data_IF_861477797703
#
_entry.id   IF_861477797703
#
_cell.length_a   1.000
_cell.length_b   1.000
_cell.length_c   1.000
_cell.angle_alpha   90.00
_cell.angle_beta   90.00
_cell.angle_gamma   90.00
#
_symmetry.space_group_name_H-M   'P 1'
#
loop_
_entity.id
_entity.type
_entity.pdbx_description
1 polymer ?
#
# COMPACT_ATOMS: atom_id res chain seq x y z
N UNK A 1 -28.76 76.54 -3.28
CA UNK A 1 -28.76 77.20 -4.47
C UNK A 1 -28.18 75.75 -5.49
N UNK A 2 -28.98 75.01 -6.27
CA UNK A 2 -28.42 73.63 -6.28
C UNK A 2 -28.09 74.34 -8.14
N UNK A 3 -26.58 74.49 -9.22
CA UNK A 3 -26.81 74.59 -10.41
C UNK A 3 -27.66 73.33 -11.56
N UNK A 4 -28.06 74.16 -12.46
CA UNK A 4 -28.94 73.34 -13.07
C UNK A 4 -28.44 72.19 -14.34
N UNK A 5 -29.16 71.27 -14.80
CA UNK A 5 -28.87 70.10 -15.71
C UNK A 5 -28.31 70.67 -17.41
N UNK A 6 -27.63 69.79 -18.03
CA UNK A 6 -27.60 69.32 -19.42
C UNK A 6 -26.43 68.30 -19.50
N UNK A 7 -26.53 68.09 -20.69
CA UNK A 7 -27.07 67.57 -21.34
C UNK A 7 -27.34 65.97 -22.37
N UNK A 8 -28.20 65.48 -22.78
CA UNK A 8 -28.83 64.00 -23.43
C UNK A 8 -27.86 64.37 -24.79
N UNK A 9 -26.36 63.97 -24.76
CA UNK A 9 -26.44 62.80 -26.46
C UNK A 9 -27.17 61.35 -26.25
N UNK A 10 -27.58 61.49 -27.54
CA UNK A 10 -28.29 59.69 -27.94
C UNK A 10 -27.36 59.78 -28.95
N UNK A 11 -26.88 58.04 -28.98
CA UNK A 11 -26.55 57.62 -30.30
C UNK A 11 -26.14 55.87 -29.55
N UNK A 12 -25.93 54.98 -29.66
CA UNK A 12 -26.93 54.33 -30.87
C UNK A 12 -27.45 52.78 -29.85
N UNK A 13 -27.76 51.97 -30.47
CA UNK A 13 -28.78 50.63 -30.06
C UNK A 13 -27.35 49.70 -30.64
N UNK A 14 -27.12 49.01 -29.87
CA UNK A 14 -26.30 47.50 -30.31
C UNK A 14 -27.06 46.33 -29.29
N UNK A 15 -27.67 45.38 -30.87
CA UNK A 15 -28.84 44.19 -30.15
C UNK A 15 -27.88 43.25 -29.30
N UNK A 16 -28.84 42.98 -28.61
CA UNK A 16 -28.17 41.32 -27.82
C UNK A 16 -27.67 40.39 -28.74
N UNK A 17 -26.66 39.76 -28.30
CA UNK A 17 -26.39 38.37 -28.89
C UNK A 17 -27.19 37.30 -27.83
N UNK A 18 -28.25 36.20 -28.34
CA UNK A 18 -28.85 35.34 -27.54
C UNK A 18 -28.10 34.50 -26.28
N UNK A 19 -28.68 35.26 -25.20
CA UNK A 19 -28.46 34.21 -23.98
C UNK A 19 -28.08 32.61 -24.62
N UNK A 20 -27.08 31.91 -24.19
CA UNK A 20 -26.37 30.80 -24.39
C UNK A 20 -27.35 30.25 -23.58
N UNK A 21 -28.24 29.52 -23.77
CA UNK A 21 -28.90 28.41 -23.15
C UNK A 21 -27.98 27.44 -22.58
N UNK A 22 -27.43 27.50 -21.19
CA UNK A 22 -26.90 26.36 -20.38
C UNK A 22 -27.69 25.23 -21.11
N UNK A 23 -26.67 24.97 -21.62
CA UNK A 23 -27.58 22.90 -22.20
C UNK A 23 -27.50 22.54 -20.91
N UNK A 24 -28.50 21.78 -19.91
CA UNK A 24 -28.57 21.49 -18.98
C UNK A 24 -28.04 19.60 -18.95
N UNK A 25 -27.86 18.60 -18.15
CA UNK A 25 -27.14 17.37 -18.28
C UNK A 25 -28.48 16.95 -19.25
N UNK A 26 -28.48 16.52 -20.02
CA UNK A 26 -29.48 15.55 -21.07
C UNK A 26 -30.10 14.08 -20.38
N UNK A 27 -31.38 14.13 -20.11
CA UNK A 27 -31.54 13.06 -18.89
C UNK A 27 -31.65 12.20 -20.00
N UNK A 28 -31.15 11.07 -19.59
CA UNK A 28 -30.55 9.45 -20.01
C UNK A 28 -32.10 9.36 -20.74
N UNK A 29 -32.29 9.70 -22.54
CA UNK A 29 -33.33 9.09 -22.71
C UNK A 29 -33.26 7.38 -23.03
N UNK A 30 -33.87 6.96 -22.25
CA UNK A 30 -34.07 5.32 -22.73
C UNK A 30 -34.25 4.91 -23.96
N UNK A 31 -33.83 5.27 -24.66
CA UNK A 31 -33.97 4.54 -26.24
C UNK A 31 -34.15 2.89 -26.28
N UNK A 32 -35.44 2.27 -25.71
CA UNK A 32 -35.51 1.06 -25.66
C UNK A 32 -35.89 0.58 -27.00
N UNK A 33 -34.62 0.82 -27.44
CA UNK A 33 -34.46 -0.32 -28.93
C UNK A 33 -34.08 -1.59 -28.81
N UNK A 34 -35.37 -2.98 -29.25
CA UNK A 34 -34.62 -4.38 -28.92
C UNK A 34 -33.39 -4.00 -29.74
N UNK A 35 -32.45 -4.33 -29.24
CA UNK A 35 -30.93 -4.30 -30.14
C UNK A 35 -29.56 -3.93 -29.72
N UNK A 36 -29.68 -3.29 -28.81
CA UNK A 36 -28.42 -2.73 -28.13
C UNK A 36 -28.18 -3.82 -27.10
N UNK A 37 -27.73 -4.98 -27.18
CA UNK A 37 -26.85 -5.61 -25.80
C UNK A 37 -25.59 -4.83 -26.14
N UNK A 38 -25.81 -3.89 -24.90
CA UNK A 38 -24.64 -3.32 -24.14
C UNK A 38 -23.88 -4.49 -23.66
N UNK A 39 -23.21 -5.25 -24.46
CA UNK A 39 -21.96 -5.93 -23.77
C UNK A 39 -21.19 -5.07 -22.68
N UNK A 40 -21.55 -4.51 -21.62
CA UNK A 40 -20.87 -4.95 -20.32
C UNK A 40 -20.03 -5.90 -20.73
N UNK A 41 -18.57 -5.60 -20.99
CA UNK A 41 -17.99 -6.70 -20.84
C UNK A 41 -17.20 -6.43 -19.48
N UNK A 42 -17.72 -7.34 -18.91
CA UNK A 42 -17.18 -7.40 -17.13
C UNK A 42 -15.96 -7.83 -17.40
N UNK A 43 -15.47 -6.75 -17.72
CA UNK A 43 -13.51 -6.29 -17.65
C UNK A 43 -12.87 -7.04 -16.86
N UNK A 44 -12.52 -8.45 -17.07
CA UNK A 44 -11.46 -9.40 -15.98
C UNK A 44 -10.76 -7.94 -15.74
N UNK A 45 -10.66 -7.36 -13.93
CA UNK A 45 -10.12 -7.02 -13.14
C UNK A 45 -8.87 -7.66 -13.33
N UNK A 46 -7.10 -6.86 -13.33
CA UNK A 46 -5.91 -7.76 -13.08
C UNK A 46 -5.82 -7.05 -11.85
N UNK A 47 -5.49 -7.74 -11.72
CA UNK A 47 -4.70 -7.51 -9.79
C UNK A 47 -3.72 -8.77 -9.74
N UNK A 48 -2.77 -8.14 -9.62
CA UNK A 48 -1.25 -8.45 -9.64
C UNK A 48 0.05 -7.55 -8.32
N UNK A 49 1.15 -8.64 -8.19
CA UNK A 49 2.06 -8.09 -7.03
C UNK A 49 3.06 -7.11 -8.24
N UNK A 50 3.16 -5.79 -7.50
CA UNK A 50 4.17 -5.22 -8.32
C UNK A 50 5.43 -6.18 -7.58
N UNK A 51 5.48 -5.49 -6.40
CA UNK A 51 7.18 -6.30 -5.59
C UNK A 51 6.15 -7.00 -4.56
N UNK A 52 7.06 -8.23 -4.80
CA UNK A 52 6.72 -9.52 -3.97
C UNK A 52 8.42 -9.15 -2.54
N UNK A 53 7.55 -9.70 -1.26
CA UNK A 53 8.53 -10.00 -0.52
C UNK A 53 9.36 -11.27 -0.46
N UNK A 54 11.11 -10.65 0.12
CA UNK A 54 11.94 -11.73 -0.42
C UNK A 54 12.26 -11.84 0.78
N UNK A 55 13.44 -13.09 1.08
CA UNK A 55 13.98 -13.82 2.60
C UNK A 55 14.42 -12.48 2.55
N UNK A 56 14.95 -12.52 4.42
CA UNK A 56 15.23 -11.42 5.16
C UNK A 56 16.01 -12.14 6.46
N UNK A 57 17.26 -11.87 6.63
CA UNK A 57 18.59 -12.80 7.84
C UNK A 57 18.30 -11.25 8.52
N UNK A 58 18.02 -11.18 10.09
CA UNK A 58 17.90 -10.18 10.85
C UNK A 58 18.71 -10.48 11.78
N UNK A 59 19.22 -9.96 13.27
CA UNK A 59 19.95 -9.79 14.20
C UNK A 59 18.75 -9.21 15.21
N UNK A 60 19.18 -9.57 16.49
CA UNK A 60 18.36 -9.19 17.59
C UNK A 60 18.63 -7.96 17.49
N UNK A 61 17.31 -7.05 18.00
CA UNK A 61 17.38 -5.56 18.21
C UNK A 61 17.25 -4.78 16.68
N UNK A 62 16.90 -5.24 15.82
CA UNK A 62 17.36 -5.06 14.46
C UNK A 62 16.02 -4.41 14.02
N UNK A 63 16.01 -3.62 12.85
CA UNK A 63 14.13 -3.52 12.47
C UNK A 63 14.76 -4.39 11.08
N UNK A 64 13.59 -4.59 10.34
CA UNK A 64 13.22 -5.46 9.15
C UNK A 64 11.69 -4.90 7.85
N UNK A 65 12.53 -5.11 7.40
CA UNK A 65 11.52 -4.16 6.08
C UNK A 65 10.64 -4.93 5.35
N UNK A 66 9.90 -5.94 5.00
CA UNK A 66 9.05 -6.58 3.98
C UNK A 66 8.69 -6.10 2.96
N UNK A 67 8.95 -5.78 1.51
CA UNK A 67 8.50 -4.90 1.01
C UNK A 67 6.97 -5.75 0.59
N UNK A 68 6.13 -4.97 -0.08
CA UNK A 68 4.74 -5.52 -0.83
C UNK A 68 4.01 -4.37 -1.70
N UNK A 69 4.06 -4.53 -2.43
CA UNK A 69 2.96 -3.88 -3.52
C UNK A 69 2.12 -4.39 -4.61
N UNK A 70 1.27 -3.93 -4.44
CA UNK A 70 0.11 -4.53 -5.56
C UNK A 70 -0.75 -3.23 -6.01
N UNK A 71 -0.91 -3.93 -7.28
CA UNK A 71 -1.98 -2.89 -8.11
C UNK A 71 -3.39 -3.23 -8.93
N UNK A 72 -3.84 -2.69 -9.71
CA UNK A 72 -5.22 -3.05 -10.53
C UNK A 72 -5.75 -1.85 -11.25
N UNK A 73 -6.04 -2.22 -12.25
CA UNK A 73 -7.30 -1.41 -12.79
C UNK A 73 -7.86 -0.76 -12.57
N UNK A 74 -8.95 -1.62 -11.64
CA UNK A 74 -9.95 -1.04 -10.91
C UNK A 74 -9.85 0.16 -9.52
N UNK A 75 -9.06 0.12 -9.29
CA UNK A 75 -8.39 0.77 -8.02
C UNK A 75 -7.47 0.27 -6.66
N UNK A 76 -7.41 0.28 -5.33
CA UNK A 76 -6.25 0.54 -5.02
C UNK A 76 -6.64 -0.75 -4.18
N UNK A 77 -5.74 -1.62 -4.28
CA UNK A 77 -6.13 -2.98 -3.34
C UNK A 77 -5.21 -2.84 -2.16
N UNK A 78 -6.15 -3.07 -1.19
CA UNK A 78 -5.80 -3.38 0.26
C UNK A 78 -4.89 -4.40 0.61
N UNK A 79 -3.57 -4.02 1.23
CA UNK A 79 -3.33 -4.86 1.80
C UNK A 79 -2.67 -5.33 3.33
N UNK A 80 -2.53 -6.69 3.43
CA UNK A 80 -2.67 -7.62 4.52
C UNK A 80 -1.67 -8.09 5.03
N UNK A 81 -0.91 -8.72 5.89
CA UNK A 81 0.04 -9.29 6.53
C UNK A 81 -0.26 -10.10 7.03
N UNK A 82 0.01 -11.75 6.89
CA UNK A 82 0.15 -13.06 7.33
C UNK A 82 1.61 -13.49 8.04
N UNK A 83 1.41 -14.17 9.02
CA UNK A 83 2.88 -14.64 9.58
C UNK A 83 2.32 -16.13 9.90
N UNK A 84 3.07 -17.03 9.37
CA UNK A 84 2.67 -18.54 10.22
C UNK A 84 1.52 -18.97 9.29
N UNK A 85 0.67 -18.22 7.96
CA UNK A 85 -0.25 -18.39 7.84
C UNK A 85 -1.75 -17.13 8.31
N UNK A 86 -1.44 -16.71 10.08
CA UNK A 86 -2.30 -16.23 10.75
C UNK A 86 -1.95 -14.70 10.28
N UNK A 87 -3.48 -13.88 10.45
CA UNK A 87 -3.23 -12.64 10.03
C UNK A 87 -2.52 -11.87 11.17
N UNK A 88 -1.96 -10.63 11.03
CA UNK A 88 -0.97 -10.15 11.42
C UNK A 88 -1.86 -8.77 12.30
N UNK A 89 -3.06 -8.84 13.73
CA UNK A 89 -2.84 -7.61 14.23
C UNK A 89 -2.04 -6.34 14.38
N UNK A 90 -1.82 -5.09 13.94
CA UNK A 90 -1.00 -4.15 13.58
C UNK A 90 -1.58 -3.35 14.51
N UNK A 91 -2.93 -3.43 14.91
CA UNK A 91 -3.43 -2.50 16.12
C UNK A 91 -2.60 -2.80 17.43
N UNK A 92 -2.95 -3.79 17.77
CA UNK A 92 -2.10 -4.43 18.57
C UNK A 92 -0.47 -4.48 19.23
N UNK A 93 0.26 -4.68 17.94
CA UNK A 93 1.62 -4.70 17.68
C UNK A 93 2.15 -3.52 17.64
N UNK A 94 2.29 -2.54 18.36
CA UNK A 94 2.92 -1.13 18.02
C UNK A 94 4.28 -1.39 16.92
N UNK A 95 5.23 -2.25 17.86
CA UNK A 95 6.84 -2.92 16.65
C UNK A 95 6.40 -2.99 15.63
N UNK A 96 5.43 -3.59 15.01
CA UNK A 96 4.54 -3.96 13.54
C UNK A 96 4.12 -2.72 13.24
N UNK A 97 4.41 -1.84 12.19
CA UNK A 97 3.68 -0.52 11.37
C UNK A 97 4.05 -1.14 9.70
N UNK A 98 2.60 -0.99 9.18
CA UNK A 98 2.56 -1.35 7.78
C UNK A 98 2.51 0.25 6.96
N UNK A 99 3.26 0.29 5.79
CA UNK A 99 3.60 1.97 5.32
C UNK A 99 2.33 1.69 4.30
N UNK A 100 2.02 2.88 4.00
CA UNK A 100 0.96 3.10 2.99
C UNK A 100 1.22 2.39 1.58
N UNK A 101 2.28 2.38 1.09
CA UNK A 101 2.83 1.67 0.01
C UNK A 101 2.36 0.06 0.43
N UNK A 102 2.17 -0.79 1.46
CA UNK A 102 1.93 -1.77 1.45
C UNK A 102 3.22 -2.46 2.39
N UNK A 103 4.08 -2.12 2.53
CA UNK A 103 5.18 -2.84 3.05
C UNK A 103 5.37 -2.72 4.79
N UNK A 104 5.49 -3.80 5.06
CA UNK A 104 5.68 -4.04 6.64
C UNK A 104 6.99 -3.86 7.30
N UNK A 105 7.13 -2.87 7.87
CA UNK A 105 8.28 -2.59 9.22
C UNK A 105 7.81 -3.93 10.30
N UNK A 106 8.64 -4.33 10.91
CA UNK A 106 8.73 -4.94 12.10
C UNK A 106 10.04 -4.26 12.87
N UNK A 107 10.14 -3.66 13.95
CA UNK A 107 11.29 -3.15 14.99
C UNK A 107 11.01 -4.25 15.78
N UNK A 108 12.46 -3.75 16.21
CA UNK A 108 13.10 -4.34 17.84
C UNK A 108 12.94 -6.34 17.19
N UNK A 109 13.66 -6.60 16.45
CA UNK A 109 13.28 -8.19 16.25
C UNK A 109 13.56 -9.13 17.61
N UNK A 110 12.62 -9.68 17.64
CA UNK A 110 13.02 -11.03 19.04
C UNK A 110 12.74 -12.36 18.55
N UNK A 111 14.00 -12.77 19.18
CA UNK A 111 13.74 -14.28 19.60
C UNK A 111 13.43 -14.16 21.17
N UNK A 112 12.31 -14.95 21.10
CA UNK A 112 11.79 -15.39 22.22
C UNK A 112 10.82 -16.66 22.64
N UNK A 113 11.67 -17.25 23.38
CA UNK A 113 10.55 -18.65 23.62
C UNK A 113 9.54 -18.76 24.55
N UNK A 114 9.06 -17.42 25.35
CA UNK A 114 8.18 -17.06 25.61
C UNK A 114 7.20 -15.94 25.44
N UNK A 115 7.89 -15.57 24.55
CA UNK A 115 7.11 -14.66 23.34
C UNK A 115 6.58 -14.98 21.81
N UNK A 116 5.47 -14.92 21.08
CA UNK A 116 5.75 -15.45 19.62
C UNK A 116 7.40 -14.45 18.84
N UNK A 117 7.72 -15.63 18.74
CA UNK A 117 9.33 -15.15 17.61
C UNK A 117 8.51 -13.98 15.92
N UNK A 118 9.22 -13.28 15.94
CA UNK A 118 9.48 -12.69 15.12
C UNK A 118 9.52 -13.63 13.55
N UNK A 119 10.13 -14.32 14.26
CA UNK A 119 11.10 -15.31 12.83
C UNK A 119 9.41 -16.43 12.37
N UNK A 120 9.68 -16.31 11.09
CA UNK A 120 8.32 -17.36 10.41
C UNK A 120 8.42 -16.85 8.90
N UNK A 121 7.11 -17.56 8.55
CA UNK A 121 6.71 -17.57 6.96
C UNK A 121 5.95 -15.99 7.68
N UNK A 122 6.47 -15.14 6.09
CA UNK A 122 5.76 -13.96 6.17
C UNK A 122 4.59 -14.13 4.89
N UNK A 123 3.99 -13.77 4.83
CA UNK A 123 3.17 -13.48 3.59
C UNK A 123 1.87 -12.29 3.26
N UNK A 124 2.20 -11.50 2.03
CA UNK A 124 1.43 -10.42 1.82
C UNK A 124 0.06 -10.76 1.30
N UNK A 125 -1.30 -10.38 1.64
CA UNK A 125 -2.28 -10.41 0.99
C UNK A 125 -2.93 -9.30 0.60
N UNK A 126 -2.96 -9.56 -1.15
CA UNK A 126 -3.68 -7.77 -1.65
C UNK A 126 -5.23 -8.13 -2.29
N UNK A 127 -6.38 -7.86 -1.55
CA UNK A 127 -7.46 -7.63 -1.79
C UNK A 127 -8.14 -6.72 -2.47
N UNK A 128 -9.06 -6.87 -3.18
CA UNK A 128 -9.66 -5.74 -3.87
C UNK A 128 -11.38 -5.95 -4.50
N UNK A 129 -12.34 -5.28 -3.97
CA UNK A 129 -13.31 -5.20 -3.96
C UNK A 129 -13.76 -5.81 -5.33
N UNK A 130 -14.62 -6.90 -5.30
CA UNK A 130 -15.47 -7.02 -6.89
C UNK A 130 -14.27 -7.96 -7.58
N UNK A 131 -13.29 -8.33 -7.11
CA UNK A 131 -12.19 -9.03 -8.31
C UNK A 131 -11.98 -10.28 -6.99
N UNK A 132 -11.91 -9.80 -5.65
CA UNK A 132 -11.28 -11.17 -5.02
C UNK A 132 -9.96 -10.78 -4.30
N UNK A 133 -9.05 -11.52 -3.42
CA UNK A 133 -7.69 -11.21 -2.80
C UNK A 133 -6.46 -12.80 -3.74
N UNK A 134 -5.60 -11.88 -3.46
CA UNK A 134 -4.06 -12.63 -4.47
C UNK A 134 -2.85 -12.64 -3.32
N UNK A 135 -2.69 -13.74 -3.31
CA UNK A 135 -1.23 -14.25 -2.46
C UNK A 135 0.17 -14.03 -2.45
N UNK A 136 0.94 -13.41 -2.06
CA UNK A 136 2.45 -13.36 -2.50
C UNK A 136 2.83 -14.16 -2.13
N UNK A 137 4.14 -14.21 -2.60
CA UNK A 137 5.31 -15.72 -2.20
C UNK A 137 4.98 -15.35 -0.60
N UNK A 138 6.06 -16.48 -0.04
CA UNK A 138 6.36 -16.48 0.98
C UNK A 138 7.73 -15.77 1.60
N UNK A 139 8.30 -14.99 2.36
CA UNK A 139 9.55 -14.89 2.61
C UNK A 139 9.47 -14.90 4.20
N UNK A 140 10.80 -15.48 3.72
CA UNK A 140 11.38 -16.32 5.71
C UNK A 140 11.84 -15.32 6.12
N UNK A 141 11.67 -14.99 7.39
CA UNK A 141 12.40 -13.93 8.12
C UNK A 141 12.86 -14.77 8.98
N UNK A 142 14.48 -15.12 9.32
CA UNK A 142 15.66 -15.69 10.29
C UNK A 142 15.73 -14.85 10.86
N UNK A 143 16.39 -15.20 12.24
CA UNK A 143 17.34 -14.80 13.09
C UNK A 143 18.91 -15.33 12.41
N UNK A 144 19.83 -14.25 12.07
CA UNK A 144 21.30 -15.09 12.07
C UNK A 144 21.74 -14.90 13.70
N UNK A 145 21.76 -16.26 14.41
CA UNK A 145 22.81 -16.14 15.83
C UNK A 145 24.46 -16.45 15.29
N UNK A 146 24.93 -15.60 16.10
CA UNK A 146 26.23 -15.87 15.88
C UNK A 146 26.51 -16.81 17.55
N UNK A 147 27.19 -17.79 17.73
CA UNK A 147 27.83 -18.13 18.85
C UNK A 147 29.37 -17.54 19.00
N UNK A 148 29.27 -17.06 19.82
CA UNK A 148 30.80 -16.48 20.72
C UNK A 148 31.37 -17.21 21.60
N UNK A 149 32.33 -17.80 21.07
CA UNK A 149 33.10 -18.75 22.56
C UNK A 149 33.49 -17.47 23.60
N UNK A 150 32.81 -17.64 24.91
CA UNK A 150 34.19 -16.48 25.62
C UNK A 150 34.31 -17.53 26.91
N UNK A 151 35.93 -18.20 26.58
CA UNK A 151 36.58 -18.96 26.95
C UNK A 151 36.11 -20.75 26.82
N UNK A 152 36.55 -21.35 27.96
CA UNK A 152 36.29 -23.21 27.66
C UNK A 152 35.36 -23.75 27.76
N UNK A 153 34.35 -22.82 28.49
CA UNK A 153 33.05 -23.36 29.07
C UNK A 153 31.57 -22.61 28.88
N UNK A 154 32.42 -21.64 28.22
CA UNK A 154 30.56 -20.62 27.73
C UNK A 154 30.64 -20.33 26.84
N UNK A 155 29.55 -20.47 25.98
CA UNK A 155 28.74 -20.01 24.57
C UNK A 155 27.68 -19.07 25.12
N UNK A 156 28.45 -17.71 24.47
CA UNK A 156 27.78 -16.28 24.68
C UNK A 156 26.90 -16.80 22.80
N UNK A 157 25.71 -16.09 23.08
CA UNK A 157 25.07 -15.04 21.70
C UNK A 157 25.37 -13.95 21.01
N UNK A 158 26.55 -13.81 20.63
CA UNK A 158 26.96 -12.59 20.14
C UNK A 158 26.35 -11.72 19.12
N UNK A 159 26.29 -10.67 18.79
CA UNK A 159 25.63 -10.00 18.03
C UNK A 159 26.23 -10.13 16.44
N UNK A 160 25.44 -10.94 15.83
CA UNK A 160 25.75 -11.01 14.09
C UNK A 160 25.64 -9.39 13.48
N UNK A 161 27.01 -9.08 12.69
CA UNK A 161 26.83 -7.64 11.78
C UNK A 161 26.66 -8.67 10.70
N UNK A 162 25.41 -8.36 9.96
CA UNK A 162 24.85 -7.52 8.11
C UNK A 162 25.88 -7.36 7.53
N UNK A 163 26.64 -7.11 6.80
CA UNK A 163 27.28 -6.52 5.99
C UNK A 163 27.51 -7.14 4.41
N UNK A 164 26.87 -6.14 3.57
CA UNK A 164 26.62 -5.87 2.39
C UNK A 164 25.52 -7.64 1.90
N UNK A 165 24.61 -7.95 2.37
CA UNK A 165 23.53 -9.23 2.04
C UNK A 165 24.58 -10.14 2.41
N UNK A 166 25.85 -10.34 2.46
CA UNK A 166 26.87 -11.14 2.92
C UNK A 166 27.82 -11.74 3.71
N UNK A 167 27.29 -12.63 4.37
CA UNK A 167 27.94 -13.20 5.80
C UNK A 167 29.35 -12.65 5.83
N UNK A 168 29.75 -11.84 6.95
CA UNK A 168 31.05 -11.93 7.47
C UNK A 168 31.41 -10.94 8.76
N UNK A 169 31.89 -12.18 9.58
CA UNK A 169 32.82 -11.78 10.96
C UNK A 169 31.65 -11.74 12.20
N UNK A 170 31.84 -12.50 12.79
CA UNK A 170 31.91 -11.92 14.61
C UNK A 170 33.00 -10.50 14.68
N UNK A 171 32.32 -9.72 15.13
CA UNK A 171 33.28 -9.08 15.82
C UNK A 171 34.07 -9.67 17.05
N UNK A 172 34.98 -9.70 16.94
CA UNK A 172 36.25 -10.05 18.29
C UNK A 172 36.55 -8.78 19.15
#
# INVERSE_FOLDING_TARGET
MLPPSRPRTSSQSRPEPPSLLSSGPSAPTLSNRPGDIQYVIMGFTTLHFLIEPSDVITTRGTNVLLNCTAESDQGFPVIKWKKDGVFLNLAVDERRQQFSNGSLLIQNIVHSRHHKPDEGLYQCEASLEGTGAIISRTAKTEMCHCLVAVGSSDVQLGPCIILHKVWLVCAL
#
